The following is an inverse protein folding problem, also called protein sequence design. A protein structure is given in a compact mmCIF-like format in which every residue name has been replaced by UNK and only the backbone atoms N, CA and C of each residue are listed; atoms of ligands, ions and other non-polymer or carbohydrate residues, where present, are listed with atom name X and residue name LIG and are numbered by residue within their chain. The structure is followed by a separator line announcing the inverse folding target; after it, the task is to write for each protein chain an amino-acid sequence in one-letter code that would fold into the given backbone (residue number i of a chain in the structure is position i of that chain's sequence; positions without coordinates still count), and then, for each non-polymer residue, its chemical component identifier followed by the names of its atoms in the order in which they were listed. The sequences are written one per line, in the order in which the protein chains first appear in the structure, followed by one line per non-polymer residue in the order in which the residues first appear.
data_IF_051869001905
#
_entry.id   IF_051869001905
#
_cell.length_a   1.000
_cell.length_b   1.000
_cell.length_c   1.000
_cell.angle_alpha   90.00
_cell.angle_beta   90.00
_cell.angle_gamma   90.00
#
_symmetry.space_group_name_H-M   'P 1'
#
loop_
_entity.id
_entity.type
_entity.pdbx_description
1 polymer ?
#
# COMPACT_ATOMS: atom_id res chain seq x y z
N UNK A 1 -5.63 -7.35 5.16
CA UNK A 1 -4.88 -6.94 3.81
C UNK A 1 -3.90 -6.97 3.94
N UNK A 2 -3.61 -5.82 4.56
CA UNK A 2 -1.38 -5.15 4.34
C UNK A 2 -0.76 -6.39 4.64
N UNK A 3 -0.91 -7.30 6.02
CA UNK A 3 -0.32 -8.22 6.76
C UNK A 3 -0.25 -9.66 6.10
N UNK A 4 -0.94 -9.69 5.27
CA UNK A 4 -1.42 -11.00 3.91
C UNK A 4 -0.68 -10.55 3.48
N UNK A 5 -0.81 -9.37 2.21
CA UNK A 5 0.25 -9.26 1.50
C UNK A 5 1.59 -8.95 1.81
N UNK A 6 2.12 -8.79 3.06
CA UNK A 6 3.92 -8.80 3.06
C UNK A 6 3.43 -10.54 3.39
N UNK A 7 2.76 -10.83 3.77
CA UNK A 7 3.03 -12.84 3.78
C UNK A 7 2.96 -13.33 2.65
N UNK A 8 2.35 -13.53 1.92
CA UNK A 8 1.60 -14.26 0.72
C UNK A 8 3.10 -13.87 -0.51
N UNK A 9 2.98 -15.73 -0.60
CA UNK A 9 4.46 -15.93 -1.61
C UNK A 9 3.65 -16.01 -2.97
N UNK A 10 3.14 -14.57 -3.84
CA UNK A 10 2.68 -14.84 -5.10
C UNK A 10 3.58 -15.78 -5.92
N UNK A 11 3.18 -16.73 -6.74
CA UNK A 11 3.13 -17.49 -7.59
C UNK A 11 2.54 -17.87 -8.72
N UNK A 12 3.20 -18.32 -10.21
CA UNK A 12 2.07 -18.57 -11.39
C UNK A 12 0.63 -19.46 -10.85
N UNK A 13 0.51 -20.13 -9.31
CA UNK A 13 -0.56 -20.86 -8.86
C UNK A 13 -1.32 -19.77 -8.41
N UNK A 14 -0.83 -18.47 -7.72
CA UNK A 14 -1.42 -17.58 -7.01
C UNK A 14 -0.92 -16.32 -7.36
N UNK A 15 -1.36 -16.03 -8.48
CA UNK A 15 -1.09 -14.67 -8.97
C UNK A 15 -1.83 -13.43 -8.25
N UNK A 16 -0.07 -12.79 -8.03
CA UNK A 16 -0.33 -11.15 -7.50
C UNK A 16 -1.67 -10.15 -8.62
N UNK A 17 -3.05 -10.11 -7.61
CA UNK A 17 -4.07 -9.38 -8.40
C UNK A 17 -4.17 -7.58 -7.89
N UNK A 18 -4.50 -6.99 -8.75
CA UNK A 18 -4.38 -5.69 -8.64
C UNK A 18 -4.87 -5.22 -7.05
N UNK A 19 -6.22 -6.18 -6.91
CA UNK A 19 -7.22 -6.02 -5.56
C UNK A 19 -6.57 -6.34 -4.39
N UNK A 20 -5.13 -7.19 -4.54
CA UNK A 20 -4.62 -7.93 -3.32
C UNK A 20 -3.88 -6.63 -2.60
N UNK A 21 -3.45 -5.85 -3.88
CA UNK A 21 -2.60 -4.98 -3.16
C UNK A 21 -2.47 -3.66 -2.15
N UNK A 22 -2.42 -3.77 -1.06
CA UNK A 22 -2.74 -2.99 -0.50
C UNK A 22 -2.41 -1.22 -0.64
N UNK A 23 -2.52 -0.82 -1.19
CA UNK A 23 -2.31 0.32 -2.39
C UNK A 23 -3.23 1.98 -1.11
N UNK A 24 -1.72 2.46 -0.91
CA UNK A 24 -1.82 3.53 -0.13
C UNK A 24 -2.70 4.72 -0.60
N UNK A 25 -4.25 4.68 -0.87
CA UNK A 25 -4.83 5.96 -1.20
C UNK A 25 -6.40 5.79 -0.07
N UNK A 26 -7.04 7.07 -0.43
CA UNK A 26 -8.12 7.28 0.20
C UNK A 26 -9.43 6.46 -0.20
N UNK A 27 -9.15 5.26 -1.26
CA UNK A 27 -10.30 5.05 -2.14
C UNK A 27 -10.80 4.18 -1.88
N UNK A 28 -11.56 3.38 -1.92
CA UNK A 28 -12.19 2.40 -1.69
C UNK A 28 -12.10 1.12 -2.28
N UNK A 29 -11.52 -0.21 -1.59
CA UNK A 29 -11.13 -1.28 -2.65
C UNK A 29 -12.65 -1.53 -3.63
N UNK A 30 -13.53 -1.45 -3.39
CA UNK A 30 -14.73 -1.66 -4.28
C UNK A 30 -14.80 -0.81 -5.69
N UNK A 31 -14.02 0.49 -5.63
CA UNK A 31 -14.24 1.53 -6.56
C UNK A 31 -12.89 1.73 -6.96
N UNK A 32 -11.53 0.95 -6.80
CA UNK A 32 -10.77 1.18 -6.50
C UNK A 32 -10.19 1.27 -8.01
N UNK A 33 -9.46 2.01 -9.09
CA UNK A 33 -8.88 1.94 -10.35
C UNK A 33 -7.62 2.01 -10.38
N UNK A 34 -7.07 1.59 -11.76
CA UNK A 34 -5.41 2.05 -11.68
C UNK A 34 -5.27 3.16 -11.75
N UNK A 35 -6.16 4.39 -12.25
CA UNK A 35 -6.05 5.63 -12.50
C UNK A 35 -5.85 6.58 -11.15
N UNK A 36 -6.69 5.53 -10.32
CA UNK A 36 -6.44 6.22 -8.65
C UNK A 36 -4.99 6.01 -7.82
N UNK A 37 -4.62 5.04 -8.45
CA UNK A 37 -2.76 4.99 -8.57
C UNK A 37 -1.70 6.15 -8.92
N UNK A 38 -1.67 7.07 -8.16
CA UNK A 38 -1.52 8.35 -8.66
C UNK A 38 -0.32 9.26 -7.37
N UNK A 39 0.36 9.69 -7.71
CA UNK A 39 1.61 10.21 -6.97
C UNK A 39 0.89 11.41 -5.70
N UNK A 40 -0.61 12.26 -6.57
CA UNK A 40 -1.60 12.70 -5.59
C UNK A 40 -2.22 12.32 -4.61
N UNK A 41 -3.05 11.07 -5.33
CA UNK A 41 -3.70 10.19 -3.68
C UNK A 41 -2.88 9.35 -3.00
N UNK A 42 -1.45 9.27 -3.48
CA UNK A 42 -0.15 8.61 -2.19
C UNK A 42 -0.06 9.48 -1.42
N UNK A 43 0.24 10.82 -1.70
CA UNK A 43 0.48 12.19 -0.90
C UNK A 43 -0.63 12.49 0.21
N UNK A 44 -1.92 12.59 -0.50
CA UNK A 44 -3.21 12.54 0.49
C UNK A 44 -3.09 11.48 1.84
N UNK A 45 -3.33 10.25 1.28
CA UNK A 45 -3.31 9.05 2.33
C UNK A 45 -2.19 9.11 3.52
N UNK A 46 -0.94 9.67 2.73
CA UNK A 46 0.41 9.87 4.08
C UNK A 46 -0.01 11.01 4.80
N UNK A 47 -0.27 12.04 4.27
CA UNK A 47 -1.01 13.23 5.01
C UNK A 47 -2.13 13.16 5.89
N UNK A 48 -3.08 12.73 5.54
CA UNK A 48 -4.25 12.22 6.33
C UNK A 48 -3.71 11.22 7.44
N UNK A 49 -3.06 9.93 7.02
CA UNK A 49 -2.58 9.22 8.15
C UNK A 49 -1.59 10.11 9.31
N UNK A 50 -0.55 10.55 8.92
CA UNK A 50 0.44 11.61 9.89
C UNK A 50 -0.55 11.82 10.93
N UNK A 51 -1.67 12.50 10.73
CA UNK A 51 -2.18 13.15 11.14
C UNK A 51 -3.49 12.58 12.82
N UNK A 52 -3.09 11.41 12.67
CA UNK A 52 -3.29 10.14 13.48
C UNK A 52 -2.71 9.61 14.23
N UNK A 53 -1.40 9.45 14.08
CA UNK A 53 0.15 8.90 14.46
C UNK A 53 0.56 10.24 14.86
N UNK A 54 2.02 9.32 15.88
CA UNK A 54 3.24 10.17 16.37
C UNK A 54 3.76 10.46 15.55
N UNK A 55 5.24 11.19 15.48
CA UNK A 55 6.09 11.61 14.56
C UNK A 55 7.07 10.09 14.60
N UNK A 56 7.33 9.53 15.60
CA UNK A 56 8.04 8.01 15.85
C UNK A 56 7.24 6.92 14.26
N UNK A 57 6.03 7.25 15.23
CA UNK A 57 4.96 5.83 14.66
C UNK A 57 4.94 6.27 12.92
N UNK A 58 4.69 7.04 12.51
CA UNK A 58 4.33 7.52 11.27
C UNK A 58 6.18 7.39 10.67
N UNK A 59 6.95 7.85 11.24
CA UNK A 59 8.75 7.26 10.66
C UNK A 59 7.95 5.85 10.10
N UNK A 60 8.28 4.95 11.24
CA UNK A 60 8.29 3.82 11.01
C UNK A 60 7.18 3.04 9.92
N UNK A 61 6.07 3.84 9.90
CA UNK A 61 4.80 3.25 8.74
C UNK A 61 5.05 3.75 7.48
N UNK A 62 6.00 5.09 7.23
CA UNK A 62 6.24 5.21 5.81
C UNK A 62 7.85 4.58 5.59
N UNK A 63 8.30 3.56 6.80
CA UNK A 63 9.39 2.74 5.90
C UNK A 63 8.85 1.49 5.94
N UNK A 64 7.52 0.77 6.50
CA UNK A 64 7.08 0.26 6.30
C UNK A 64 6.48 -0.08 5.08
N UNK A 65 5.90 1.03 4.59
CA UNK A 65 5.06 0.83 3.32
C UNK A 65 6.23 1.02 1.99
N UNK A 66 7.09 1.71 2.22
CA UNK A 66 7.89 2.21 1.52
C UNK A 66 8.84 0.41 1.18
N UNK A 67 9.00 -0.96 1.71
CA UNK A 67 9.28 -1.60 1.64
C UNK A 67 8.57 -2.77 1.47
N UNK A 68 6.96 -2.49 1.78
CA UNK A 68 6.07 -3.04 0.97
C UNK A 68 6.17 -2.54 -0.45
N UNK A 69 6.18 -1.80 -0.89
CA UNK A 69 6.01 -1.52 -2.23
C UNK A 69 7.24 -1.28 -3.17
N UNK A 70 8.28 -1.94 -2.44
CA UNK A 70 9.48 -2.17 -3.29
C UNK A 70 9.73 -3.12 -4.55
N UNK A 71 10.51 -2.21 -5.72
CA UNK A 71 9.67 -3.15 -6.79
C UNK A 71 10.71 -5.10 -6.89
N UNK A 72 11.80 -4.75 -5.87
CA UNK A 72 12.55 -6.14 -5.85
C UNK A 72 11.27 -7.24 -5.28
N UNK A 73 10.16 -6.45 -4.37
CA UNK A 73 9.12 -7.44 -3.44
C UNK A 73 8.21 -8.12 -4.97
N UNK A 74 7.64 -7.41 -6.12
CA UNK A 74 7.06 -7.54 -7.09
C UNK A 74 7.61 -8.65 -8.59
N UNK A 75 8.63 -9.02 -8.02
CA UNK A 75 9.40 -9.98 -9.30
C UNK A 75 8.72 -11.34 -9.03
#
# INVERSE_FOLDING_TARGET
LSETFDTTRFSSREPLLFSLVPWPVLTSPAGLSVQDINWNNVEQFFTAIRLSMRPQEFEAFVEKSHRRFHPNRWR
#
